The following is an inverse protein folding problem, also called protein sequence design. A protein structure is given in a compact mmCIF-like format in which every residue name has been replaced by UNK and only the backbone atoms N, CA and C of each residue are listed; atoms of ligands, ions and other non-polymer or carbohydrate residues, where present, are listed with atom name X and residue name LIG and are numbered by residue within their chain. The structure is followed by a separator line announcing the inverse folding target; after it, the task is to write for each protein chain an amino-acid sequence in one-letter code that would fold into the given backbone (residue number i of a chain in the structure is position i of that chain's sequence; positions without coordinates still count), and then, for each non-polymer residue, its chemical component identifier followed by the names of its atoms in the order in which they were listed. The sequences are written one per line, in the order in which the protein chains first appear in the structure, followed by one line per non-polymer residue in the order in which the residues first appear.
data_IF_972964345454
#
_entry.id   IF_972964345454
#
_cell.length_a   1.000
_cell.length_b   1.000
_cell.length_c   1.000
_cell.angle_alpha   90.00
_cell.angle_beta   90.00
_cell.angle_gamma   90.00
#
_symmetry.space_group_name_H-M   'P 1'
#
loop_
_entity.id
_entity.type
_entity.pdbx_description
1 polymer ?
#
# COMPACT_ATOMS: atom_id res chain seq x y z
N UNK A 1 10.53 25.62 23.14
CA UNK A 1 10.22 25.16 21.79
C UNK A 1 11.66 25.14 20.96
N UNK A 2 12.24 23.69 21.00
CA UNK A 2 12.89 23.38 20.43
C UNK A 2 12.96 23.18 18.94
N UNK A 3 13.06 24.74 17.88
CA UNK A 3 13.29 24.47 16.74
C UNK A 3 14.19 23.26 16.12
N UNK A 4 13.11 22.33 16.23
CA UNK A 4 13.65 20.85 15.43
C UNK A 4 13.89 22.00 13.96
N UNK A 5 15.65 21.82 14.20
CA UNK A 5 16.31 22.43 12.57
C UNK A 5 15.80 20.92 11.55
N UNK A 6 15.55 21.65 10.15
CA UNK A 6 15.29 20.32 9.12
C UNK A 6 16.00 19.43 8.96
N UNK A 7 16.21 18.18 9.63
CA UNK A 7 17.65 17.52 10.02
C UNK A 7 17.35 16.69 8.15
N UNK A 8 18.03 16.75 7.49
CA UNK A 8 18.45 16.46 6.33
C UNK A 8 19.02 15.21 6.69
N UNK A 9 17.99 13.86 6.47
CA UNK A 9 18.73 12.51 6.72
C UNK A 9 19.66 12.70 5.87
N UNK A 10 21.14 11.84 6.56
CA UNK A 10 22.71 12.32 5.58
C UNK A 10 22.81 11.41 4.33
N UNK A 11 21.64 10.35 3.80
CA UNK A 11 21.12 9.51 2.97
C UNK A 11 20.48 10.30 1.87
N UNK A 12 19.50 10.88 2.46
CA UNK A 12 18.74 11.70 1.74
C UNK A 12 19.16 12.85 1.46
N UNK A 13 20.24 13.76 2.04
CA UNK A 13 20.68 14.88 1.63
C UNK A 13 21.75 14.69 0.35
N UNK A 14 22.63 13.43 0.68
CA UNK A 14 23.66 13.04 -0.31
C UNK A 14 22.51 12.86 -1.89
N UNK A 15 21.65 12.27 -1.87
CA UNK A 15 20.64 12.00 -2.83
C UNK A 15 20.21 13.18 -3.55
N UNK A 16 19.82 14.27 -2.54
CA UNK A 16 19.43 15.53 -3.48
C UNK A 16 20.34 16.13 -4.13
N UNK A 17 21.82 16.01 -3.74
CA UNK A 17 23.19 16.76 -4.40
C UNK A 17 22.81 15.79 -5.65
N UNK A 18 23.23 14.43 -5.46
CA UNK A 18 22.83 14.05 -7.39
C UNK A 18 21.39 14.17 -8.11
N UNK A 19 20.56 14.34 -7.19
CA UNK A 19 19.19 15.01 -7.73
C UNK A 19 19.37 16.00 -8.34
N UNK A 20 20.00 16.84 -7.84
CA UNK A 20 20.39 18.27 -8.68
C UNK A 20 21.49 18.37 -9.77
N UNK A 21 22.21 17.49 -9.84
CA UNK A 21 23.16 17.25 -10.78
C UNK A 21 23.13 16.77 -11.91
N UNK A 22 21.59 15.75 -11.77
CA UNK A 22 20.88 14.85 -13.11
C UNK A 22 19.93 15.72 -13.42
N UNK A 23 19.32 17.14 -13.12
CA UNK A 23 18.59 17.73 -13.36
C UNK A 23 16.91 17.22 -12.53
N UNK A 24 16.85 16.62 -11.39
CA UNK A 24 15.81 15.84 -11.09
C UNK A 24 15.36 16.50 -9.64
N UNK A 25 14.19 16.37 -9.26
CA UNK A 25 13.96 16.30 -7.81
C UNK A 25 14.03 15.53 -6.86
N UNK A 26 14.34 15.95 -6.12
CA UNK A 26 14.25 14.23 -5.01
C UNK A 26 13.48 13.49 -4.72
N UNK A 27 12.53 14.23 -5.33
CA UNK A 27 10.76 13.00 -5.39
C UNK A 27 11.10 12.30 -6.67
N UNK A 28 11.58 12.76 -7.60
CA UNK A 28 11.36 11.68 -9.17
C UNK A 28 12.91 11.07 -9.04
N UNK A 29 14.15 11.57 -8.24
CA UNK A 29 15.06 10.47 -8.34
C UNK A 29 14.48 9.39 -7.46
N UNK A 30 13.73 9.28 -5.49
CA UNK A 30 13.27 8.47 -5.45
C UNK A 30 12.50 7.38 -6.16
N UNK A 31 11.48 7.90 -6.98
CA UNK A 31 10.29 7.49 -7.96
C UNK A 31 11.39 6.60 -8.40
N UNK A 32 12.44 6.79 -9.35
CA UNK A 32 13.10 5.96 -10.58
C UNK A 32 13.94 5.25 -9.63
N UNK A 33 14.18 5.39 -8.38
CA UNK A 33 14.98 4.02 -7.76
C UNK A 33 14.15 3.36 -7.62
N UNK A 34 13.07 3.97 -6.90
CA UNK A 34 12.37 2.46 -6.71
C UNK A 34 11.63 1.68 -7.82
N UNK A 35 11.39 2.03 -8.94
CA UNK A 35 11.03 2.06 -10.21
C UNK A 35 11.82 0.79 -10.65
N UNK A 36 13.44 1.43 -11.01
CA UNK A 36 14.23 0.41 -11.29
C UNK A 36 14.04 -0.97 -10.03
N UNK A 37 14.16 -0.56 -8.51
CA UNK A 37 13.80 -1.60 -7.46
C UNK A 37 13.23 -2.79 -7.98
N UNK A 38 11.91 -2.27 -8.35
CA UNK A 38 10.88 -3.43 -8.81
C UNK A 38 10.65 -4.26 -9.97
N UNK A 39 11.25 -3.52 -11.27
CA UNK A 39 11.86 -3.85 -12.44
C UNK A 39 12.82 -4.95 -12.29
N UNK A 40 13.92 -4.85 -11.63
CA UNK A 40 14.85 -5.66 -10.99
C UNK A 40 14.50 -7.08 -10.55
N UNK A 41 13.49 -7.05 -9.50
CA UNK A 41 12.80 -7.74 -8.76
C UNK A 41 11.76 -8.46 -9.89
N UNK A 42 11.06 -7.87 -10.82
CA UNK A 42 10.31 -8.59 -11.66
C UNK A 42 10.63 -9.35 -12.80
N UNK A 43 12.23 -8.61 -13.05
CA UNK A 43 12.37 -9.47 -14.23
C UNK A 43 13.75 -10.57 -13.27
N UNK A 44 14.41 -10.29 -11.88
CA UNK A 44 14.66 -11.70 -11.09
C UNK A 44 13.99 -13.08 -11.30
N UNK A 45 12.83 -12.20 -10.78
CA UNK A 45 11.68 -13.06 -10.62
C UNK A 45 10.81 -14.42 -11.79
N UNK A 46 11.10 -13.68 -13.15
CA UNK A 46 10.71 -14.01 -14.59
C UNK A 46 11.55 -15.13 -14.98
N UNK A 47 13.53 -14.43 -14.68
CA UNK A 47 14.26 -15.24 -15.28
C UNK A 47 15.06 -16.07 -14.17
N UNK A 48 14.35 -15.96 -13.09
CA UNK A 48 14.50 -17.47 -12.45
C UNK A 48 15.56 -18.77 -12.70
N UNK A 49 16.50 -19.11 -12.48
CA UNK A 49 17.31 -19.93 -12.90
C UNK A 49 18.49 -19.39 -13.95
N UNK A 50 18.24 -18.32 -14.41
CA UNK A 50 19.42 -17.82 -15.17
C UNK A 50 20.49 -17.13 -14.99
N UNK A 51 21.85 -16.68 -15.52
CA UNK A 51 23.02 -16.06 -14.94
C UNK A 51 22.27 -14.53 -15.03
N UNK A 52 22.91 -13.92 -13.74
CA UNK A 52 22.20 -12.63 -13.21
C UNK A 52 20.94 -12.36 -12.38
N UNK A 53 19.81 -13.43 -12.49
CA UNK A 53 19.09 -13.22 -11.69
C UNK A 53 18.83 -12.83 -10.10
N UNK A 54 20.65 -13.77 -9.31
CA UNK A 54 20.26 -13.26 -8.19
C UNK A 54 20.86 -11.96 -8.04
N UNK A 55 21.66 -11.58 -8.83
CA UNK A 55 22.21 -10.14 -8.85
C UNK A 55 21.32 -9.17 -9.55
N UNK A 56 20.67 -9.47 -10.44
CA UNK A 56 19.03 -8.55 -9.98
C UNK A 56 18.43 -8.26 -9.01
N UNK A 57 18.04 -9.70 -8.46
CA UNK A 57 17.20 -9.73 -7.30
C UNK A 57 17.93 -8.62 -6.00
N UNK A 58 19.14 -8.73 -5.56
CA UNK A 58 19.90 -8.05 -4.55
C UNK A 58 20.23 -6.93 -4.57
N UNK A 59 20.41 -6.26 -5.98
CA UNK A 59 20.30 -4.96 -6.51
C UNK A 59 18.72 -4.34 -5.74
N UNK A 60 17.99 -5.01 -7.00
CA UNK A 60 16.33 -4.92 -6.37
C UNK A 60 15.91 -4.93 -5.19
N UNK A 61 16.50 -5.29 -3.98
CA UNK A 61 16.11 -5.17 -2.90
C UNK A 61 16.80 -3.93 -2.20
N UNK A 62 17.68 -3.75 -2.56
CA UNK A 62 18.67 -2.70 -1.83
C UNK A 62 17.99 -1.42 -2.44
N UNK A 63 17.69 -1.19 -3.56
CA UNK A 63 17.23 0.27 -4.51
C UNK A 63 15.11 0.04 -3.58
N UNK A 64 15.11 -0.66 -3.38
CA UNK A 64 13.54 -0.64 -2.87
C UNK A 64 13.63 -0.49 -1.46
N UNK A 65 14.96 -0.96 -0.69
CA UNK A 65 15.00 -0.65 0.73
C UNK A 65 15.00 0.84 0.83
N UNK A 66 16.22 1.43 -0.17
CA UNK A 66 16.49 2.88 0.19
C UNK A 66 15.30 3.53 -0.44
N UNK A 67 14.50 3.29 -1.54
CA UNK A 67 13.20 4.26 -1.83
C UNK A 67 12.14 4.22 -0.59
N UNK A 68 11.83 2.96 -0.01
CA UNK A 68 11.34 3.69 1.39
C UNK A 68 12.36 4.01 2.29
N UNK A 69 13.03 4.18 2.59
CA UNK A 69 14.05 4.72 3.42
C UNK A 69 14.19 6.16 3.46
N UNK A 70 13.95 6.43 2.05
CA UNK A 70 14.17 8.27 1.72
C UNK A 70 12.58 8.50 1.94
N UNK A 71 11.91 8.15 2.50
CA UNK A 71 10.46 8.62 3.20
C UNK A 71 10.16 8.25 4.75
N UNK A 72 11.36 7.96 5.19
CA UNK A 72 11.20 8.41 6.93
C UNK A 72 11.58 10.09 7.20
N UNK A 73 12.35 10.76 6.05
CA UNK A 73 11.78 12.12 6.47
C UNK A 73 10.72 12.91 6.38
N UNK A 74 9.99 11.91 5.85
CA UNK A 74 8.20 12.53 5.91
C UNK A 74 7.48 12.19 7.06
N UNK A 75 8.02 10.72 7.49
CA UNK A 75 7.22 10.37 8.84
C UNK A 75 7.55 11.01 9.85
N UNK A 76 9.20 11.10 10.11
CA UNK A 76 9.38 12.23 11.19
C UNK A 76 8.88 13.63 11.24
N UNK A 77 8.51 14.27 10.17
CA UNK A 77 7.59 15.50 9.83
C UNK A 77 5.87 15.29 10.71
N UNK A 78 5.54 14.07 10.51
CA UNK A 78 4.16 14.33 10.57
C UNK A 78 3.94 13.34 11.79
N UNK A 79 5.32 12.72 12.46
CA UNK A 79 5.14 12.45 14.18
C UNK A 79 5.05 11.25 14.26
N UNK A 80 4.96 9.69 13.33
CA UNK A 80 4.64 8.90 13.31
C UNK A 80 5.59 7.65 13.57
N UNK A 81 6.10 7.16 15.20
CA UNK A 81 6.85 6.46 15.23
C UNK A 81 7.09 5.19 15.10
N UNK A 82 5.31 5.02 14.54
CA UNK A 82 5.80 3.21 13.71
C UNK A 82 6.26 3.49 12.17
N UNK A 83 5.71 4.29 11.31
CA UNK A 83 6.10 4.81 10.22
C UNK A 83 7.49 5.03 10.53
N UNK A 84 8.44 6.05 11.00
CA UNK A 84 9.30 5.95 11.33
C UNK A 84 10.49 4.86 11.22
N UNK A 85 10.11 3.83 12.27
CA UNK A 85 10.88 2.92 12.52
C UNK A 85 10.71 1.29 11.49
N UNK A 86 9.51 1.46 10.78
CA UNK A 86 8.94 0.68 9.42
C UNK A 86 9.81 1.47 8.13
N UNK A 87 10.10 2.32 7.94
CA UNK A 87 10.76 3.14 6.90
C UNK A 87 12.28 2.96 6.97
N UNK A 88 12.89 3.71 8.56
CA UNK A 88 14.26 3.33 8.59
C UNK A 88 15.00 2.18 8.40
N UNK A 89 13.97 0.78 9.11
CA UNK A 89 14.12 -0.91 8.79
C UNK A 89 14.40 -0.92 7.33
N UNK A 90 13.79 -0.39 6.60
CA UNK A 90 13.55 -0.66 5.19
C UNK A 90 14.95 -1.10 4.25
N UNK A 91 15.69 0.09 4.57
CA UNK A 91 17.14 -0.43 4.02
C UNK A 91 18.23 -1.66 4.62
N UNK A 92 17.98 -1.53 5.92
CA UNK A 92 18.75 -2.54 6.11
C UNK A 92 17.92 -4.13 6.16
N UNK A 93 16.46 -3.95 6.02
CA UNK A 93 15.83 -5.28 5.62
C UNK A 93 16.33 -5.89 4.20
N UNK A 94 15.80 -4.81 3.13
CA UNK A 94 16.56 -4.81 1.81
C UNK A 94 18.01 -5.12 1.53
N UNK A 95 19.19 -4.75 2.35
CA UNK A 95 20.63 -5.60 2.71
C UNK A 95 20.62 -7.13 2.89
N UNK A 96 19.81 -7.43 4.01
CA UNK A 96 19.40 -8.83 4.54
C UNK A 96 19.23 -9.43 3.76
N UNK A 97 18.13 -8.89 2.65
CA UNK A 97 17.26 -9.78 1.56
C UNK A 97 18.31 -10.12 0.76
N UNK A 98 19.01 -9.13 0.17
CA UNK A 98 20.25 -9.27 -0.45
C UNK A 98 21.10 -10.13 -0.25
N UNK A 99 21.39 -10.06 0.85
CA UNK A 99 22.76 -10.93 1.78
C UNK A 99 21.38 -13.22 1.40
N UNK A 100 20.44 -12.81 2.02
CA UNK A 100 19.49 -13.90 1.79
C UNK A 100 19.74 -14.93 0.15
N UNK A 101 19.87 -13.35 -0.76
CA UNK A 101 19.45 -14.01 -2.18
C UNK A 101 20.91 -14.84 -2.82
N UNK A 102 22.24 -14.02 -2.02
CA UNK A 102 23.10 -13.95 -2.67
C UNK A 102 23.67 -15.55 -2.15
N UNK A 103 23.53 -15.87 -0.70
CA UNK A 103 23.50 -17.07 -0.22
C UNK A 103 22.88 -17.76 -0.51
N UNK A 104 21.90 -18.00 -0.61
CA UNK A 104 20.82 -18.93 -1.35
C UNK A 104 20.96 -19.29 -2.92
N UNK A 105 21.71 -18.13 -3.76
CA UNK A 105 22.54 -18.79 -4.95
C UNK A 105 23.61 -20.38 -4.80
N UNK A 106 24.46 -20.30 -3.71
CA UNK A 106 25.00 -21.45 -2.96
C UNK A 106 24.89 -22.37 -3.22
N UNK A 107 23.68 -22.49 -2.66
CA UNK A 107 23.05 -23.81 -2.41
C UNK A 107 22.70 -24.66 -3.52
N UNK A 108 22.36 -25.68 -3.73
CA UNK A 108 21.84 -26.45 -4.43
C UNK A 108 20.40 -26.64 -5.08
N UNK A 109 19.39 -26.57 -3.71
CA UNK A 109 18.26 -26.56 -3.94
C UNK A 109 17.58 -24.81 -3.64
N UNK A 110 17.58 -24.11 -4.62
CA UNK A 110 17.06 -22.63 -4.47
C UNK A 110 15.74 -22.89 -3.55
N UNK A 111 15.46 -21.66 -2.84
CA UNK A 111 14.51 -21.60 -1.79
C UNK A 111 13.40 -20.61 -2.80
N UNK A 112 12.20 -21.65 -2.99
CA UNK A 112 11.06 -21.28 -3.61
C UNK A 112 10.51 -19.72 -3.11
N UNK A 113 10.56 -19.58 -1.96
CA UNK A 113 10.05 -18.79 -1.05
C UNK A 113 10.33 -17.33 -1.29
N UNK A 114 11.86 -17.16 -1.12
CA UNK A 114 12.37 -16.52 -1.73
C UNK A 114 12.30 -15.84 -3.02
N UNK A 115 12.30 -16.45 -4.32
CA UNK A 115 11.78 -16.60 -5.90
C UNK A 115 10.31 -15.84 -5.20
N UNK A 116 9.24 -16.43 -4.94
CA UNK A 116 8.19 -16.31 -4.64
C UNK A 116 8.27 -14.38 -3.89
N UNK A 117 8.71 -14.49 -3.10
CA UNK A 117 8.47 -13.02 -2.47
C UNK A 117 9.12 -11.79 -3.06
N UNK A 118 10.26 -12.00 -4.28
CA UNK A 118 10.52 -11.29 -5.09
C UNK A 118 9.34 -10.71 -5.98
N UNK A 119 8.74 -11.49 -6.41
CA UNK A 119 7.50 -11.87 -7.52
C UNK A 119 6.31 -11.25 -6.64
N UNK A 120 6.14 -11.29 -5.21
CA UNK A 120 5.13 -10.42 -4.48
C UNK A 120 4.89 -9.41 -4.57
N UNK A 121 6.23 -8.83 -4.08
CA UNK A 121 6.50 -7.77 -4.00
C UNK A 121 7.09 -6.82 -4.98
N UNK A 122 6.89 -7.48 -6.00
CA UNK A 122 7.01 -6.67 -7.40
C UNK A 122 5.55 -6.34 -7.95
N UNK A 123 4.95 -7.58 -7.94
CA UNK A 123 3.32 -7.17 -8.62
C UNK A 123 2.36 -7.33 -7.55
N UNK A 124 3.03 -6.49 -6.66
CA UNK A 124 2.13 -5.70 -5.84
C UNK A 124 2.37 -4.53 -6.16
N UNK A 125 3.47 -4.06 -5.98
CA UNK A 125 4.04 -2.48 -6.33
C UNK A 125 4.09 -2.06 -7.65
N UNK A 126 4.21 -2.76 -8.78
CA UNK A 126 4.39 -2.01 -9.96
C UNK A 126 2.56 -1.56 -10.41
N UNK A 127 1.58 -2.50 -9.92
CA UNK A 127 0.27 -2.11 -9.87
C UNK A 127 -0.22 -1.19 -9.65
N UNK A 128 0.19 -0.80 -8.55
CA UNK A 128 -0.25 0.33 -7.51
C UNK A 128 0.77 1.98 -8.31
N UNK A 129 1.96 1.35 -8.25
CA UNK A 129 2.87 2.74 -9.14
C UNK A 129 1.98 3.02 -10.21
N UNK A 130 1.68 2.46 -11.51
CA UNK A 130 0.87 2.53 -12.39
C UNK A 130 0.02 3.05 -11.95
N UNK A 131 -1.25 3.11 -10.99
CA UNK A 131 -2.33 3.16 -10.71
C UNK A 131 -2.13 4.56 -10.22
N UNK A 132 -0.66 5.11 -9.17
CA UNK A 132 -0.71 6.10 -8.44
C UNK A 132 -0.23 7.37 -10.50
N UNK A 133 1.18 6.73 -10.67
CA UNK A 133 1.44 7.60 -11.55
C UNK A 133 0.22 7.86 -12.98
N UNK A 134 -1.03 7.21 -13.60
CA UNK A 134 -1.71 7.44 -14.45
C UNK A 134 -2.61 8.01 -13.95
N UNK A 135 -3.15 9.60 -13.75
CA UNK A 135 -3.88 10.31 -13.25
C UNK A 135 -5.48 9.62 -13.87
N UNK A 136 -5.60 9.01 -15.13
CA UNK A 136 -6.88 8.50 -15.69
C UNK A 136 -7.03 7.63 -14.46
N UNK A 137 -6.17 6.35 -14.53
CA UNK A 137 -6.36 5.17 -13.82
C UNK A 137 -7.06 5.71 -11.56
N UNK A 138 -6.05 6.55 -11.63
CA UNK A 138 -6.04 7.28 -10.32
C UNK A 138 -7.19 7.78 -10.01
N UNK A 139 -8.40 8.91 -11.03
CA UNK A 139 -9.39 9.27 -10.82
C UNK A 139 -10.57 8.18 -10.89
N UNK A 140 -10.43 7.04 -11.77
CA UNK A 140 -11.04 6.36 -12.04
C UNK A 140 -11.54 5.30 -10.53
N UNK A 141 -10.59 4.80 -9.72
CA UNK A 141 -10.15 4.34 -8.77
C UNK A 141 -11.10 5.26 -7.43
N UNK A 142 -10.63 6.53 -7.49
CA UNK A 142 -11.05 7.25 -6.64
C UNK A 142 -12.95 7.79 -6.65
N UNK A 143 -13.12 7.63 -7.97
CA UNK A 143 -14.71 8.18 -8.38
C UNK A 143 -14.76 5.86 -7.95
N UNK A 144 -14.46 5.33 -8.48
CA UNK A 144 -14.90 3.96 -8.33
C UNK A 144 -15.56 3.77 -6.50
N UNK A 145 -14.80 3.82 -5.63
CA UNK A 145 -14.42 4.46 -4.47
C UNK A 145 -15.28 5.27 -3.74
N UNK A 146 -15.51 6.35 -4.05
CA UNK A 146 -16.70 7.38 -3.38
C UNK A 146 -18.29 6.93 -4.14
N UNK A 147 -18.28 6.37 -5.30
CA UNK A 147 -19.38 6.23 -5.85
C UNK A 147 -20.15 4.67 -4.79
N UNK A 148 -19.10 3.56 -5.04
CA UNK A 148 -19.60 2.55 -4.15
C UNK A 148 -19.93 3.22 -2.35
N UNK A 149 -19.28 3.90 -2.07
CA UNK A 149 -19.97 4.30 -0.80
C UNK A 149 -21.21 5.06 -0.85
N UNK A 150 -21.38 6.28 -1.48
CA UNK A 150 -22.48 6.92 -1.40
C UNK A 150 -23.70 5.63 -2.34
N UNK A 151 -23.45 4.66 -3.22
CA UNK A 151 -24.43 3.28 -3.08
C UNK A 151 -24.69 2.73 -1.88
N UNK A 152 -23.65 2.58 -0.87
CA UNK A 152 -24.07 1.88 0.60
C UNK A 152 -25.23 2.87 0.96
N UNK A 153 -24.61 4.06 1.35
CA UNK A 153 -24.90 4.94 2.36
C UNK A 153 -26.87 4.76 1.71
N UNK A 154 -27.14 5.06 0.17
CA UNK A 154 -28.28 5.33 0.05
C UNK A 154 -29.09 3.52 0.19
N UNK A 155 -28.41 2.50 0.00
CA UNK A 155 -29.02 0.77 0.28
C UNK A 155 -29.17 1.04 2.25
N UNK A 156 -28.55 1.80 2.75
CA UNK A 156 -28.82 1.88 4.34
C UNK A 156 -29.69 2.73 4.05
N UNK A 157 -30.14 3.66 3.46
CA UNK A 157 -31.56 4.24 3.62
C UNK A 157 -31.02 6.17 4.12
N UNK A 158 -29.78 5.96 3.93
CA UNK A 158 -28.97 7.27 4.02
C UNK A 158 -29.13 7.97 2.94
N UNK A 159 -29.97 8.11 1.88
CA UNK A 159 -29.73 8.41 0.65
C UNK A 159 -29.87 10.19 0.16
N UNK A 160 -29.08 11.07 1.17
CA UNK A 160 -28.99 12.28 1.22
C UNK A 160 -27.34 12.99 0.77
N UNK A 161 -26.87 11.90 0.45
CA UNK A 161 -25.41 12.31 0.09
C UNK A 161 -25.69 12.49 -1.64
N UNK A 162 -24.49 13.33 -1.86
CA UNK A 162 -23.80 13.91 -3.53
C UNK A 162 -22.29 13.88 -3.98
N UNK A 163 -22.24 13.36 -4.69
CA UNK A 163 -20.52 13.50 -4.67
C UNK A 163 -20.38 14.65 -5.40
N UNK A 164 -19.18 15.57 -5.11
CA UNK A 164 -18.73 16.85 -6.07
C UNK A 164 -18.05 16.67 -7.00
N UNK A 165 -17.75 17.93 -7.63
CA UNK A 165 -17.08 17.50 -9.14
C UNK A 165 -15.30 16.71 -8.59
N UNK A 166 -14.87 16.21 -9.29
CA UNK A 166 -13.74 15.69 -8.96
C UNK A 166 -12.33 16.95 -8.75
N UNK A 167 -11.85 17.57 -7.83
CA UNK A 167 -10.76 18.13 -7.57
C UNK A 167 -9.41 17.85 -7.12
N UNK A 168 -8.58 18.71 -7.61
CA UNK A 168 -6.63 18.09 -7.53
C UNK A 168 -6.55 19.18 -6.62
N UNK A 169 -5.14 18.69 -5.61
CA UNK A 169 -4.92 19.38 -4.48
C UNK A 169 -3.27 19.54 -5.07
N UNK A 170 -3.01 20.89 -5.48
CA UNK A 170 -1.77 20.55 -5.57
C UNK A 170 -0.85 20.80 -4.86
N UNK A 171 0.68 20.87 -4.84
CA UNK A 171 1.78 20.86 -4.04
C UNK A 171 2.07 22.28 -3.24
N UNK A 172 2.31 23.04 -3.94
CA UNK A 172 2.06 24.22 -3.57
C UNK A 172 0.77 24.63 -2.27
N UNK A 173 0.13 24.09 -2.09
CA UNK A 173 -1.28 24.36 -1.70
C UNK A 173 -2.55 25.01 -2.72
N UNK A 174 -3.47 24.47 -1.82
CA UNK A 174 -5.05 24.83 -3.02
C UNK A 174 -5.37 23.95 -3.94
N UNK A 175 -6.60 24.22 -4.24
CA UNK A 175 -7.33 23.09 -4.78
C UNK A 175 -8.10 23.53 -5.80
N UNK A 176 -7.78 22.89 -6.88
CA UNK A 176 -8.44 23.21 -8.08
C UNK A 176 -9.03 21.85 -8.94
N UNK A 177 -10.31 22.67 -9.69
CA UNK A 177 -11.37 21.58 -10.13
C UNK A 177 -10.44 20.35 -11.38
N UNK A 178 -10.58 19.51 -11.53
CA UNK A 178 -9.52 18.99 -12.60
C UNK A 178 -10.45 19.63 -14.68
N UNK A 179 -11.30 19.98 -14.30
CA UNK A 179 -11.73 20.86 -15.58
C UNK A 179 -10.58 22.03 -15.63
N UNK A 180 -9.81 22.78 -14.54
CA UNK A 180 -8.95 23.72 -14.33
C UNK A 180 -7.37 23.43 -14.23
N UNK A 181 -7.36 22.14 -14.21
CA UNK A 181 -5.98 21.34 -14.13
C UNK A 181 -5.66 21.23 -14.92
N UNK A 182 -4.56 22.27 -15.52
CA UNK A 182 -3.78 22.24 -17.35
C UNK A 182 -3.15 20.78 -17.21
N UNK A 183 -2.69 20.19 -16.39
CA UNK A 183 -1.77 18.60 -15.85
C UNK A 183 -2.21 17.67 -17.31
N UNK A 184 -1.22 16.61 -17.21
CA UNK A 184 -1.10 15.07 -18.19
C UNK A 184 -2.36 14.79 -17.79
N UNK A 185 -3.22 13.48 -17.96
CA UNK A 185 -3.84 12.67 -17.78
C UNK A 185 -3.39 11.01 -17.79
N UNK A 186 -2.39 11.08 -18.70
CA UNK A 186 -1.80 9.75 -18.82
C UNK A 186 -0.37 10.22 -18.35
N UNK A 187 0.23 10.64 -17.71
CA UNK A 187 1.36 11.09 -16.98
C UNK A 187 1.24 11.74 -15.87
N UNK A 188 1.45 11.92 -14.53
CA UNK A 188 1.58 12.68 -13.55
C UNK A 188 3.10 13.14 -13.88
N UNK A 189 3.09 14.75 -14.35
CA UNK A 189 4.51 15.01 -14.77
C UNK A 189 4.44 16.11 -13.62
N UNK A 190 3.91 16.48 -12.72
CA UNK A 190 3.97 17.23 -11.52
C UNK A 190 3.74 16.47 -10.48
N UNK A 191 4.30 17.22 -9.18
CA UNK A 191 3.84 16.43 -7.59
C UNK A 191 2.45 17.18 -7.30
N UNK A 192 1.91 16.29 -6.82
CA UNK A 192 0.66 16.86 -5.98
C UNK A 192 0.56 17.00 -4.67
N UNK A 193 -0.38 17.34 -4.03
CA UNK A 193 -0.45 17.28 -2.33
C UNK A 193 -0.79 15.82 -1.90
N UNK A 194 -1.15 15.37 -0.87
CA UNK A 194 -1.11 14.49 -0.33
C UNK A 194 -2.59 13.53 -0.60
N UNK A 195 -3.99 14.57 -0.41
CA UNK A 195 -4.89 13.80 -0.92
C UNK A 195 -5.00 13.68 -3.24
N UNK A 196 -4.18 14.36 -3.83
CA UNK A 196 -3.69 14.31 -5.04
C UNK A 196 -5.35 14.33 -5.35
N UNK A 197 -5.88 13.57 -6.57
CA UNK A 197 -6.72 13.59 -6.78
C UNK A 197 -7.94 13.21 -5.86
N UNK A 198 -9.17 13.81 -5.59
CA UNK A 198 -10.24 13.66 -4.30
C UNK A 198 -11.37 14.23 -4.75
N UNK A 199 -12.25 13.50 -4.58
CA UNK A 199 -13.58 13.82 -5.07
C UNK A 199 -14.46 14.04 -3.35
N UNK A 200 -14.91 15.40 -3.29
CA UNK A 200 -15.67 15.76 -1.78
C UNK A 200 -16.97 15.07 -2.42
N UNK A 201 -17.58 14.81 -1.20
CA UNK A 201 -19.38 14.40 -0.67
C UNK A 201 -19.83 15.64 -0.17
N UNK A 202 -21.14 15.97 -0.65
CA UNK A 202 -22.02 17.12 0.16
C UNK A 202 -23.35 16.25 0.46
N UNK A 203 -23.59 16.85 1.80
CA UNK A 203 -25.01 16.81 1.91
C UNK A 203 -26.18 17.12 0.49
N UNK A 204 -27.64 16.87 0.24
CA UNK A 204 -28.10 17.15 -0.36
C UNK A 204 -28.62 18.53 -0.32
N UNK A 205 -28.61 18.85 1.20
CA UNK A 205 -28.80 20.56 1.20
C UNK A 205 -27.88 21.50 1.40
N UNK A 206 -26.79 20.98 0.85
CA UNK A 206 -25.75 21.83 0.58
C UNK A 206 -24.69 21.62 1.55
N UNK A 207 -24.81 21.57 2.81
CA UNK A 207 -24.11 21.64 3.39
C UNK A 207 -23.03 20.81 3.52
N UNK A 208 -21.49 21.16 3.49
CA UNK A 208 -20.33 20.65 3.35
C UNK A 208 -20.41 19.39 4.41
N UNK A 209 -20.09 18.10 4.09
CA UNK A 209 -19.67 17.36 4.74
C UNK A 209 -18.07 17.36 4.52
N UNK A 210 -16.93 17.74 5.54
CA UNK A 210 -15.94 17.85 5.70
C UNK A 210 -14.99 16.28 5.03
N UNK A 211 -15.67 15.27 4.41
CA UNK A 211 -15.46 14.16 3.90
C UNK A 211 -15.23 14.20 2.44
N UNK A 212 -13.61 13.93 1.75
CA UNK A 212 -13.11 13.20 0.73
C UNK A 212 -12.76 12.48 0.74
N UNK A 213 -12.99 11.67 -0.94
CA UNK A 213 -12.40 10.31 -1.48
C UNK A 213 -10.97 10.58 -1.91
N UNK A 214 -10.01 10.30 -1.45
CA UNK A 214 -8.92 10.08 -1.81
C UNK A 214 -8.33 8.15 -2.45
N UNK A 215 -7.33 7.96 -2.72
CA UNK A 215 -7.06 7.04 -4.15
C UNK A 215 -6.63 6.16 -2.47
N UNK A 216 -6.06 6.75 -1.31
CA UNK A 216 -5.81 5.72 0.11
C UNK A 216 -7.40 5.42 0.68
N UNK A 217 -8.16 5.62 0.43
CA UNK A 217 -9.85 5.07 0.99
C UNK A 217 -9.80 4.30 -0.29
N UNK A 218 -9.27 3.72 -1.37
CA UNK A 218 -9.79 2.65 -1.98
C UNK A 218 -10.12 1.64 -1.56
N UNK A 219 -8.90 0.86 -0.91
CA UNK A 219 -8.15 -0.26 -0.43
C UNK A 219 -7.32 -0.67 -1.30
N UNK A 220 -7.11 -0.13 -2.39
CA UNK A 220 -6.05 -0.58 -3.50
C UNK A 220 -4.99 -0.86 -2.69
N UNK A 221 -4.40 -0.75 -1.56
CA UNK A 221 -2.87 -1.03 -1.26
C UNK A 221 -3.30 -2.54 -0.31
N UNK A 222 -4.54 -2.80 0.41
CA UNK A 222 -4.88 -4.19 0.42
C UNK A 222 -4.97 -4.82 -1.11
N UNK A 223 -5.61 -4.47 -1.84
CA UNK A 223 -5.65 -5.49 -3.04
C UNK A 223 -4.24 -6.01 -3.61
N UNK A 224 -3.84 -4.44 -3.98
CA UNK A 224 -2.18 -5.04 -4.76
C UNK A 224 -1.52 -6.27 -3.96
N UNK A 225 -1.33 -6.18 -2.14
CA UNK A 225 -0.77 -7.17 -1.41
C UNK A 225 -1.03 -8.28 -1.98
N UNK A 226 -2.72 -8.83 -1.92
CA UNK A 226 -3.36 -10.06 -1.98
C UNK A 226 -3.01 -10.37 -3.50
N UNK A 227 -3.25 -9.71 -4.26
CA UNK A 227 -3.09 -9.93 -6.13
C UNK A 227 -1.60 -10.07 -6.08
N UNK A 228 -0.24 -9.42 -5.68
CA UNK A 228 1.14 -9.43 -5.57
C UNK A 228 1.27 -10.78 -5.04
N UNK A 229 0.95 -11.29 -3.82
CA UNK A 229 1.14 -12.93 -3.12
C UNK A 229 0.69 -14.04 -4.12
N UNK A 230 -1.27 -13.77 -4.76
CA UNK A 230 -1.46 -14.85 -5.49
C UNK A 230 -0.72 -15.25 -6.80
N UNK A 231 -0.54 -13.95 -7.74
CA UNK A 231 0.36 -14.01 -9.03
C UNK A 231 1.60 -14.40 -8.61
N UNK A 232 2.78 -14.35 -8.03
CA UNK A 232 3.54 -14.73 -7.64
C UNK A 232 4.00 -16.10 -7.30
N UNK A 233 2.77 -17.00 -7.17
CA UNK A 233 2.74 -18.15 -6.77
C UNK A 233 3.01 -18.81 -8.24
N UNK A 234 4.19 -19.62 -8.69
CA UNK A 234 4.79 -20.20 -9.87
C UNK A 234 4.14 -21.23 -10.00
N UNK A 235 4.18 -22.64 -8.86
CA UNK A 235 3.34 -23.72 -8.59
C UNK A 235 1.88 -23.68 -9.11
N UNK A 236 1.22 -23.05 -8.72
CA UNK A 236 0.23 -22.61 -8.61
C UNK A 236 -0.60 -22.64 -10.01
N UNK A 237 -1.70 -23.28 -10.93
CA UNK A 237 -2.47 -23.16 -11.74
C UNK A 237 -2.94 -22.03 -11.92
N UNK A 238 -3.06 -21.70 -13.57
CA UNK A 238 -3.12 -19.97 -13.43
C UNK A 238 -5.05 -19.77 -13.21
N UNK A 239 -6.04 -21.17 -13.01
CA UNK A 239 -7.10 -20.93 -13.01
C UNK A 239 -7.57 -20.88 -11.32
N UNK A 240 -6.66 -21.85 -10.51
CA UNK A 240 -6.34 -21.56 -9.00
C UNK A 240 -6.37 -20.21 -8.77
N UNK A 241 -5.04 -19.54 -9.32
CA UNK A 241 -4.82 -18.16 -8.77
C UNK A 241 -5.99 -17.18 -9.11
N UNK A 242 -6.49 -17.17 -10.64
CA UNK A 242 -8.15 -16.55 -10.83
C UNK A 242 -8.76 -16.47 -10.00
N UNK A 243 -9.35 -17.87 -9.60
CA UNK A 243 -10.22 -17.64 -8.66
C UNK A 243 -10.19 -17.40 -6.61
N UNK A 244 -8.31 -17.52 -6.74
CA UNK A 244 -8.49 -16.31 -5.73
C UNK A 244 -8.23 -15.20 -5.54
N UNK A 245 -7.63 -14.46 -6.62
CA UNK A 245 -8.19 -13.16 -7.49
C UNK A 245 -9.62 -12.80 -6.82
N UNK A 246 -10.61 -13.26 -7.71
CA UNK A 246 -11.83 -13.65 -7.76
C UNK A 246 -12.53 -13.05 -6.72
N UNK A 247 -11.90 -13.92 -5.53
CA UNK A 247 -12.26 -14.09 -4.18
C UNK A 247 -11.90 -12.92 -3.41
N UNK A 248 -10.42 -12.54 -3.51
CA UNK A 248 -10.02 -11.32 -2.59
C UNK A 248 -10.39 -10.44 -3.15
N UNK A 249 -10.14 -9.42 -4.02
CA UNK A 249 -10.27 -8.38 -5.14
C UNK A 249 -12.22 -7.97 -4.42
N UNK A 250 -12.59 -8.57 -4.75
CA UNK A 250 -14.35 -8.08 -4.40
C UNK A 250 -14.41 -8.33 -3.00
N UNK A 251 -14.55 -8.95 -2.58
CA UNK A 251 -14.23 -8.92 -0.63
C UNK A 251 -13.46 -7.55 0.00
N UNK A 252 -12.37 -7.63 -0.47
CA UNK A 252 -11.35 -6.52 -0.11
C UNK A 252 -12.11 -5.13 -0.59
N UNK A 253 -12.51 -4.93 -1.79
CA UNK A 253 -13.32 -3.65 -2.23
C UNK A 253 -14.68 -3.80 -1.66
N UNK A 254 -15.89 -4.87 -0.70
CA UNK A 254 -16.95 -4.57 -0.22
C UNK A 254 -16.70 -3.92 0.98
N UNK A 255 -15.45 -4.93 1.94
CA UNK A 255 -14.94 -4.63 3.44
C UNK A 255 -14.84 -3.03 3.03
N UNK A 256 -14.19 -2.81 2.66
CA UNK A 256 -13.80 -0.69 2.38
C UNK A 256 -14.85 -0.43 1.77
N UNK A 257 -15.79 -0.81 0.76
CA UNK A 257 -16.92 0.16 0.89
C UNK A 257 -17.79 0.48 2.24
N UNK A 258 -17.93 -1.02 2.91
CA UNK A 258 -18.76 -0.82 4.38
C UNK A 258 -17.95 0.25 5.17
N UNK A 259 -16.52 0.01 5.36
CA UNK A 259 -15.78 0.65 6.21
C UNK A 259 -15.62 2.41 5.82
N UNK A 260 -15.41 2.74 4.11
CA UNK A 260 -15.74 4.15 3.49
C UNK A 260 -17.46 4.86 4.60
N UNK A 261 -18.03 3.69 3.85
CA UNK A 261 -19.54 4.54 3.90
C UNK A 261 -19.85 4.05 5.59
N UNK A 262 -19.07 3.44 6.52
CA UNK A 262 -19.50 3.58 8.11
C UNK A 262 -18.97 4.92 8.76
N UNK A 263 -17.66 5.13 8.25
CA UNK A 263 -17.43 6.48 8.55
C UNK A 263 -17.88 7.93 8.15
N UNK A 264 -18.11 7.75 7.16
CA UNK A 264 -19.47 8.92 6.50
C UNK A 264 -20.70 9.03 7.42
N UNK A 265 -21.25 7.51 7.63
CA UNK A 265 -22.25 7.31 8.63
C UNK A 265 -22.30 7.93 10.15
N UNK A 266 -20.76 7.54 10.79
CA UNK A 266 -20.50 7.53 12.00
C UNK A 266 -20.28 9.36 12.42
N UNK A 267 -19.79 9.65 11.35
CA UNK A 267 -19.02 11.01 11.46
C UNK A 267 -20.37 12.06 11.15
N UNK A 268 -21.39 11.92 10.74
CA UNK A 268 -23.01 12.76 10.40
C UNK A 268 -23.69 12.62 11.50
N UNK A 269 -23.69 11.17 12.44
CA UNK A 269 -24.59 10.71 13.31
C UNK A 269 -24.42 10.86 14.70
N UNK A 270 -22.91 11.18 14.88
CA UNK A 270 -22.39 11.76 16.34
C UNK A 270 -21.58 12.96 15.63
N UNK A 271 -21.90 14.22 15.20
CA UNK A 271 -21.05 15.46 14.97
C UNK A 271 -20.54 16.03 16.40
N UNK A 272 -21.36 16.06 16.95
CA UNK A 272 -21.03 16.40 18.63
C UNK A 272 -19.98 15.48 19.63
N UNK A 273 -19.88 14.63 19.08
CA UNK A 273 -19.09 13.49 19.72
C UNK A 273 -17.60 14.09 19.77
N UNK A 274 -17.22 13.93 21.15
CA UNK A 274 -15.89 14.34 21.07
C UNK A 274 -15.29 13.77 22.34
N UNK A 275 -14.64 12.63 22.11
CA UNK A 275 -13.98 11.85 23.23
C UNK A 275 -12.43 12.30 23.15
N UNK A 276 -11.73 12.12 24.62
CA UNK A 276 -10.36 12.71 24.78
C UNK A 276 -10.06 13.43 23.84
N UNK A 277 -10.48 14.71 23.42
CA UNK A 277 -10.56 15.81 22.34
C UNK A 277 -10.01 15.00 20.94
N UNK A 278 -10.77 13.85 20.27
CA UNK A 278 -10.72 13.34 19.11
C UNK A 278 -12.35 13.50 18.67
N UNK A 279 -12.36 13.91 17.48
CA UNK A 279 -14.15 14.26 16.87
C UNK A 279 -14.29 12.69 16.22
N UNK A 280 -15.65 12.23 16.03
CA UNK A 280 -15.92 11.18 16.00
C UNK A 280 -15.52 10.22 14.90
N UNK A 281 -14.94 11.35 13.67
CA UNK A 281 -14.26 11.25 12.36
C UNK A 281 -12.71 10.41 12.78
N UNK A 282 -12.24 10.83 13.32
CA UNK A 282 -11.00 10.59 13.61
C UNK A 282 -11.20 9.11 14.72
N UNK A 283 -12.03 9.27 15.40
CA UNK A 283 -12.27 7.57 16.16
C UNK A 283 -12.50 6.75 15.40
N UNK A 284 -13.57 7.12 14.27
CA UNK A 284 -13.88 6.18 13.87
C UNK A 284 -13.10 5.76 12.44
N UNK A 285 -12.34 6.28 11.91
CA UNK A 285 -11.15 6.34 10.78
C UNK A 285 -9.85 5.57 11.52
N UNK A 286 -9.45 6.70 13.12
CA UNK A 286 -7.77 5.84 13.05
C UNK A 286 -8.32 4.49 14.24
N UNK A 287 -9.40 4.17 14.70
CA UNK A 287 -9.70 3.44 15.53
C UNK A 287 -10.62 2.37 15.28
N UNK A 288 -11.52 2.47 15.16
CA UNK A 288 -12.60 1.39 14.69
C UNK A 288 -12.54 0.94 13.47
N UNK A 289 -12.75 1.68 12.14
CA UNK A 289 -12.24 1.23 10.91
C UNK A 289 -10.90 0.00 11.06
N UNK A 290 -9.75 0.64 11.95
CA UNK A 290 -8.74 -0.10 11.70
C UNK A 290 -8.83 -1.66 12.30
N UNK A 291 -9.34 -1.34 13.56
CA UNK A 291 -10.11 -2.83 14.56
C UNK A 291 -10.70 -3.36 14.08
N UNK A 292 -11.74 -2.90 12.75
CA UNK A 292 -12.79 -4.13 12.01
C UNK A 292 -12.29 -4.29 11.06
N UNK A 293 -11.17 -3.36 10.30
CA UNK A 293 -10.35 -4.26 8.90
C UNK A 293 -9.23 -5.14 9.79
N UNK A 294 -8.61 -5.06 10.67
CA UNK A 294 -7.64 -6.27 11.25
C UNK A 294 -8.85 -7.67 11.33
N UNK A 295 -9.65 -7.19 11.65
CA UNK A 295 -10.27 -8.58 12.03
C UNK A 295 -10.59 -9.17 10.63
N UNK A 296 -11.43 -7.98 10.18
CA UNK A 296 -11.71 -8.88 9.06
C UNK A 296 -10.61 -9.42 7.75
N UNK A 297 -9.76 -9.00 7.72
CA UNK A 297 -8.22 -9.18 7.29
C UNK A 297 -7.78 -10.39 7.57
N UNK A 298 -8.42 -11.25 9.14
CA UNK A 298 -7.91 -11.99 9.66
C UNK A 298 -8.87 -13.43 9.38
N UNK A 299 -10.25 -13.10 9.57
CA UNK A 299 -10.81 -14.11 8.11
C UNK A 299 -10.40 -14.43 6.71
N UNK A 300 -10.38 -12.92 6.40
CA UNK A 300 -9.71 -13.22 4.58
C UNK A 300 -8.11 -14.61 4.86
N UNK A 301 -7.28 -13.82 5.61
CA UNK A 301 -6.25 -14.62 6.16
C UNK A 301 -6.44 -16.45 6.06
N UNK A 302 -7.33 -16.78 6.99
CA UNK A 302 -7.99 -17.78 7.18
C UNK A 302 -8.37 -18.59 5.95
N UNK A 303 -9.72 -17.93 5.45
CA UNK A 303 -10.10 -18.37 4.09
C UNK A 303 -9.10 -18.84 2.74
N UNK A 304 -8.15 -17.98 2.77
CA UNK A 304 -7.11 -17.92 1.78
C UNK A 304 -6.05 -18.94 2.22
N UNK A 305 -5.84 -19.38 2.74
CA UNK A 305 -5.01 -20.43 3.95
C UNK A 305 -5.35 -21.98 3.28
N UNK A 306 -6.97 -21.63 3.05
CA UNK A 306 -7.73 -22.84 2.98
C UNK A 306 -7.82 -23.06 1.59
N UNK A 307 -7.70 -21.92 0.52
CA UNK A 307 -7.71 -21.97 -1.27
C UNK A 307 -6.30 -22.35 -1.40
N UNK A 308 -5.64 -21.85 -0.54
CA UNK A 308 -4.07 -21.25 -1.27
C UNK A 308 -2.94 -21.80 0.11
N UNK A 309 -3.35 -23.11 0.61
CA UNK A 309 -2.34 -23.64 1.72
C UNK A 309 -0.76 -23.00 1.06
N UNK A 310 -0.26 -22.90 -0.61
CA UNK A 310 1.03 -22.51 -0.66
C UNK A 310 1.23 -21.18 -0.25
N UNK A 311 0.99 -20.06 -0.20
CA UNK A 311 0.81 -19.24 0.11
C UNK A 311 1.38 -19.19 1.60
N UNK A 312 0.47 -19.76 2.50
CA UNK A 312 0.86 -20.27 4.10
C UNK A 312 2.24 -20.60 3.93
N UNK A 313 2.66 -21.89 3.44
CA UNK A 313 3.60 -22.20 3.46
C UNK A 313 5.34 -21.45 2.71
N UNK A 314 4.86 -20.78 2.15
CA UNK A 314 5.74 -19.25 1.78
C UNK A 314 6.29 -18.51 2.78
N UNK A 315 4.83 -18.14 3.40
CA UNK A 315 4.93 -16.73 4.40
C UNK A 315 5.83 -17.87 6.17
N UNK A 316 5.33 -18.27 6.32
CA UNK A 316 6.15 -19.94 7.35
C UNK A 316 7.59 -20.21 7.17
N UNK A 317 8.15 -20.12 6.34
CA UNK A 317 9.47 -20.34 5.50
C UNK A 317 10.08 -18.53 5.96
N UNK A 318 9.63 -17.31 6.31
CA UNK A 318 10.20 -16.44 6.92
C UNK A 318 10.10 -15.86 8.44
N UNK A 319 9.18 -16.90 9.02
CA UNK A 319 9.13 -16.76 10.04
C UNK A 319 10.06 -17.30 11.38
N UNK A 320 11.07 -17.40 12.34
CA UNK A 320 12.15 -17.80 12.70
C UNK A 320 11.44 -18.72 13.54
N UNK A 321 12.50 -20.08 13.57
CA UNK A 321 12.15 -21.43 13.97
C UNK A 321 11.71 -21.34 15.54
N UNK A 322 12.45 -20.52 16.32
CA UNK A 322 11.94 -19.86 17.57
C UNK A 322 10.83 -19.58 18.12
N UNK A 323 10.20 -18.69 17.01
CA UNK A 323 8.46 -18.28 16.99
C UNK A 323 7.73 -19.66 16.65
N UNK A 324 8.29 -20.28 16.14
CA UNK A 324 6.98 -21.58 15.97
C UNK A 324 5.91 -22.53 17.46
N UNK A 325 4.90 -22.39 17.25
CA UNK A 325 4.55 -23.24 18.19
C UNK A 325 4.92 -24.26 18.50
N UNK A 326 5.23 -24.72 20.07
CA UNK A 326 5.99 -25.65 20.32
C UNK A 326 5.57 -27.17 19.89
N UNK A 327 4.91 -28.07 18.76
CA UNK A 327 4.22 -29.11 18.29
C UNK A 327 4.00 -30.08 20.17
N UNK A 328 2.81 -30.11 20.72
CA UNK A 328 2.64 -30.87 22.22
C UNK A 328 2.90 -32.40 21.12
N UNK A 329 4.43 -32.77 22.14
CA UNK A 329 4.46 -34.49 21.55
C UNK A 329 2.79 -34.96 22.27
N UNK A 330 2.06 -35.99 21.64
CA UNK A 330 1.33 -36.66 21.63
C UNK A 330 1.47 -37.32 22.99
N UNK A 331 1.47 -37.51 24.40
CA UNK A 331 1.81 -38.34 25.10
C UNK A 331 1.12 -39.54 24.37
N UNK A 332 2.13 -40.52 23.94
CA UNK A 332 1.28 -42.18 24.04
C UNK A 332 1.11 -42.35 25.73
N UNK A 333 -0.16 -42.85 25.77
CA UNK A 333 -0.92 -43.56 26.90
C UNK A 333 -0.86 -45.06 26.63
N UNK A 334 0.40 -45.46 26.98
CA UNK A 334 0.67 -47.15 27.21
C UNK A 334 -0.73 -47.58 28.04
#
# INVERSE_FOLDING_TARGET
MIRVESMSEPIGALLGVVAETMGMSGDGLRLLLGSIGMLLLALSFHRHGQKGSVQAAAAGWILLGLFVYLRSEYYVKIDDPLLILMTAMALPGGILLAMMEIRDARNEVSDESLVWFRGMVAWAMIPYHLVYSIPFLNIAVVMLTASSAEWMLEFAGMGQYTLGEVMVELHDGGEVTLSAWGGNMWILTEPLGEGGFFVPMYHADGAPVHIAFILSCSGLQSMIIFVGAIAALRTVSLNRRLRGLFIAVPTIHVLNTFRNAGIVWLSHSYSDWIFMGLNMFDFAHSYAAKAASLFAMFLMAIALFDLLPELHRHIMRFIPPSLWPKKQESVSES
#
